data_IF_664831360157
#
_entry.id   IF_664831360157
#
_cell.length_a   1.000
_cell.length_b   1.000
_cell.length_c   1.000
_cell.angle_alpha   90.00
_cell.angle_beta   90.00
_cell.angle_gamma   90.00
#
_symmetry.space_group_name_H-M   'P 1'
#
loop_
_entity.id
_entity.type
_entity.pdbx_description
1 polymer ?
#
# COMPACT_ATOMS: atom_id res chain seq x y z
N UNK A 1 13.92 -6.29 18.65
CA UNK A 1 13.07 -5.82 17.60
C UNK A 1 12.59 -4.73 17.52
N UNK A 2 12.13 -3.90 18.15
CA UNK A 2 11.60 -2.94 18.83
C UNK A 2 12.40 -1.35 18.33
N UNK A 3 13.45 -1.86 18.90
CA UNK A 3 14.83 -1.01 18.86
C UNK A 3 15.08 -0.76 17.20
N UNK A 4 14.82 -1.75 16.32
CA UNK A 4 15.50 -1.90 14.57
C UNK A 4 13.85 -0.78 14.49
N UNK A 5 13.45 -1.08 14.41
CA UNK A 5 11.42 -0.16 14.01
C UNK A 5 11.88 1.05 14.49
N UNK A 6 11.90 1.41 16.03
CA UNK A 6 12.44 2.69 16.56
C UNK A 6 13.27 3.35 15.81
N UNK A 7 14.43 3.04 15.79
CA UNK A 7 15.54 3.74 14.68
C UNK A 7 14.79 3.85 13.51
N UNK A 8 14.40 3.36 12.68
CA UNK A 8 14.01 3.65 11.22
C UNK A 8 12.78 5.03 11.48
N UNK A 9 12.04 4.77 12.10
CA UNK A 9 11.09 5.21 12.70
C UNK A 9 11.40 6.88 12.94
N UNK A 10 12.33 7.16 14.38
CA UNK A 10 12.94 7.97 14.04
C UNK A 10 14.03 8.97 13.38
N UNK A 11 14.81 7.83 12.17
CA UNK A 11 14.99 8.20 11.24
C UNK A 11 14.20 9.57 9.91
N UNK A 12 13.19 9.03 10.04
CA UNK A 12 12.31 9.79 9.05
C UNK A 12 12.30 11.33 9.35
N UNK A 13 12.52 12.11 8.26
CA UNK A 13 12.78 13.46 8.19
C UNK A 13 11.25 13.98 8.19
N UNK A 14 10.76 15.22 9.05
CA UNK A 14 9.40 15.73 8.13
C UNK A 14 9.78 16.20 7.03
N UNK A 15 8.31 16.59 6.26
CA UNK A 15 8.43 17.35 4.73
C UNK A 15 8.59 19.26 5.42
N UNK A 16 9.59 19.50 4.42
CA UNK A 16 9.66 21.04 4.50
C UNK A 16 8.55 21.55 4.14
N UNK A 17 7.63 22.32 5.62
CA UNK A 17 6.31 23.36 5.38
C UNK A 17 6.52 24.37 4.49
N UNK A 18 7.79 24.52 5.06
CA UNK A 18 8.19 26.37 4.55
C UNK A 18 8.26 25.96 3.28
N UNK A 19 9.03 25.34 2.65
CA UNK A 19 8.93 25.32 1.04
C UNK A 19 7.46 24.73 0.21
N UNK A 20 7.16 24.06 1.27
CA UNK A 20 5.41 23.50 0.68
C UNK A 20 4.82 24.86 0.53
N UNK A 21 4.63 25.69 1.53
CA UNK A 21 3.63 27.15 1.33
C UNK A 21 4.84 28.62 0.57
N UNK A 22 6.15 28.41 0.49
CA UNK A 22 6.58 29.34 -0.69
C UNK A 22 6.43 28.77 -2.08
N UNK A 23 6.14 27.16 -1.98
CA UNK A 23 5.56 26.73 -3.43
C UNK A 23 4.34 27.24 -3.55
N UNK A 24 3.10 27.07 -2.98
CA UNK A 24 1.99 27.96 -2.86
C UNK A 24 1.98 29.33 -2.96
N UNK A 25 2.54 30.16 -2.33
CA UNK A 25 2.70 31.73 -2.38
C UNK A 25 3.12 32.19 -4.04
N UNK A 26 4.63 31.25 -4.30
CA UNK A 26 4.89 31.16 -6.11
C UNK A 26 3.37 30.75 -7.13
N UNK A 27 3.00 29.83 -6.64
CA UNK A 27 1.95 29.70 -7.66
C UNK A 27 0.66 30.51 -7.39
N UNK A 28 0.56 31.17 -6.64
CA UNK A 28 -0.52 32.12 -6.57
C UNK A 28 -0.01 33.46 -7.26
N UNK A 29 1.23 33.66 -7.48
CA UNK A 29 1.34 35.13 -8.37
C UNK A 29 1.78 34.95 -9.97
N UNK A 30 1.23 33.33 -10.32
CA UNK A 30 1.15 32.85 -11.95
C UNK A 30 -0.14 32.81 -12.31
N UNK A 31 -1.14 33.48 -11.70
CA UNK A 31 -2.38 33.29 -11.63
C UNK A 31 -3.19 31.79 -12.15
N UNK A 32 -2.82 30.37 -11.26
CA UNK A 32 -3.04 29.29 -11.51
C UNK A 32 -3.58 29.58 -10.94
N UNK A 33 -4.92 28.10 -10.62
CA UNK A 33 -5.61 28.14 -9.77
C UNK A 33 -5.54 27.52 -8.92
N UNK A 34 -5.10 27.97 -7.46
CA UNK A 34 -4.77 27.52 -6.06
C UNK A 34 -5.27 26.12 -5.77
N UNK A 35 -6.22 26.00 -5.66
CA UNK A 35 -7.37 25.05 -5.60
C UNK A 35 -7.36 23.83 -5.88
N UNK A 36 -6.35 23.85 -7.32
CA UNK A 36 -6.30 22.95 -7.98
C UNK A 36 -5.15 21.36 -7.37
N UNK A 37 -5.77 20.31 -8.09
CA UNK A 37 -5.11 19.16 -7.04
C UNK A 37 -3.50 19.17 -7.52
N UNK A 38 -3.25 20.10 -8.92
CA UNK A 38 -1.94 19.93 -9.04
C UNK A 38 -1.08 21.09 -8.76
N UNK A 39 -1.70 22.03 -8.23
CA UNK A 39 -1.04 22.77 -7.07
C UNK A 39 -0.94 22.78 -5.77
N UNK A 40 -1.63 21.71 -5.40
CA UNK A 40 -1.86 21.14 -4.08
C UNK A 40 -0.44 19.53 -3.71
N UNK A 41 -0.52 18.79 -5.27
CA UNK A 41 0.94 17.88 -5.51
C UNK A 41 2.02 19.17 -5.79
N UNK A 42 2.39 19.79 -6.30
CA UNK A 42 3.86 20.59 -6.42
C UNK A 42 4.11 21.04 -5.03
N UNK A 43 3.20 21.65 -4.14
CA UNK A 43 3.62 21.98 -2.82
C UNK A 43 3.86 21.03 -2.48
N UNK A 44 3.62 20.04 -2.43
CA UNK A 44 4.12 18.59 -1.65
C UNK A 44 5.13 17.94 -2.22
N UNK A 45 5.22 18.00 -3.18
CA UNK A 45 6.68 17.32 -3.86
C UNK A 45 7.66 18.72 -3.53
N UNK A 46 7.75 19.94 -4.27
CA UNK A 46 8.25 20.66 -3.20
C UNK A 46 9.20 20.94 -1.77
N UNK A 47 8.18 20.64 -0.86
CA UNK A 47 8.47 20.33 0.43
C UNK A 47 8.97 18.78 0.75
N UNK A 48 8.72 17.76 -0.09
CA UNK A 48 9.42 16.46 0.25
C UNK A 48 10.48 16.63 -0.46
N UNK A 49 11.39 16.92 -1.38
CA UNK A 49 12.13 17.27 -1.84
C UNK A 49 13.38 18.79 -1.19
N UNK A 50 12.54 19.09 -0.53
CA UNK A 50 13.00 20.52 0.28
C UNK A 50 13.76 21.77 -0.85
N UNK A 51 12.93 21.87 -1.99
CA UNK A 51 13.44 22.67 -3.01
C UNK A 51 11.77 23.36 -3.74
N UNK A 52 12.08 24.39 -4.85
CA UNK A 52 11.26 25.10 -5.32
C UNK A 52 11.51 24.62 -6.75
N UNK A 53 12.94 24.06 -7.19
CA UNK A 53 13.21 23.79 -8.26
C UNK A 53 12.95 21.88 -8.27
N UNK A 54 12.52 21.18 -7.77
CA UNK A 54 12.06 19.81 -8.07
C UNK A 54 12.56 18.93 -8.87
N UNK A 55 13.51 18.44 -8.99
CA UNK A 55 13.69 17.12 -10.28
C UNK A 55 12.78 16.56 -10.69
N UNK A 56 12.57 15.84 -11.82
CA UNK A 56 11.64 14.15 -12.19
C UNK A 56 12.11 13.31 -11.49
N UNK A 57 10.62 13.15 -11.25
CA UNK A 57 9.77 11.64 -10.55
C UNK A 57 10.75 10.41 -11.03
N UNK A 58 11.65 9.78 -10.59
CA UNK A 58 11.79 8.12 -10.91
C UNK A 58 10.66 7.94 -10.35
N UNK A 59 10.20 6.33 -11.38
CA UNK A 59 8.70 6.07 -10.78
C UNK A 59 8.84 4.67 -10.68
N UNK A 60 8.85 4.31 -9.49
CA UNK A 60 8.26 2.62 -9.86
C UNK A 60 7.06 2.30 -9.24
N UNK A 61 6.23 1.34 -9.97
CA UNK A 61 5.49 0.87 -9.02
C UNK A 61 5.55 -1.09 -8.47
N UNK A 62 5.04 -1.21 -6.86
CA UNK A 62 5.47 -2.01 -6.32
C UNK A 62 4.17 -3.12 -6.41
N UNK A 63 4.31 -3.87 -6.51
CA UNK A 63 2.95 -4.87 -7.12
C UNK A 63 3.43 -5.93 -5.57
N UNK A 64 2.52 -6.04 -4.14
CA UNK A 64 2.63 -6.64 -3.32
C UNK A 64 1.41 -8.29 -3.73
N UNK A 65 1.90 -9.11 -3.62
CA UNK A 65 0.93 -10.03 -4.33
C UNK A 65 0.62 -11.19 -3.11
N UNK A 66 -0.81 -11.06 -2.69
CA UNK A 66 -1.27 -12.21 -1.45
C UNK A 66 -2.30 -12.58 -1.27
N UNK A 67 -2.71 -13.87 -1.07
CA UNK A 67 -3.86 -14.22 -1.13
C UNK A 67 -4.50 -14.80 0.52
N UNK A 68 -5.35 -14.23 0.64
CA UNK A 68 -6.42 -13.73 1.99
C UNK A 68 -7.46 -14.39 2.30
N UNK A 69 -7.65 -15.44 3.17
CA UNK A 69 -8.24 -16.41 3.47
C UNK A 69 -9.58 -15.76 4.87
N UNK A 70 -10.03 -14.77 4.15
CA UNK A 70 -10.97 -13.46 4.75
C UNK A 70 -12.17 -14.68 4.96
N UNK A 71 -12.81 -15.39 3.83
CA UNK A 71 -14.22 -16.17 4.10
C UNK A 71 -13.92 -18.02 4.42
N UNK A 72 -13.10 -17.79 4.72
CA UNK A 72 -12.43 -19.44 4.63
C UNK A 72 -12.58 -20.05 3.63
N UNK A 73 -13.01 -19.41 2.57
CA UNK A 73 -12.50 -19.86 1.37
C UNK A 73 -13.90 -20.51 0.27
N UNK A 74 -14.46 -20.52 0.84
CA UNK A 74 -16.36 -20.85 0.68
C UNK A 74 -16.65 -20.07 -0.83
N UNK A 75 -16.49 -18.65 -0.61
CA UNK A 75 -16.43 -18.25 -1.80
C UNK A 75 -15.14 -17.87 -3.07
N UNK A 76 -14.37 -18.71 -2.93
CA UNK A 76 -12.91 -18.53 -4.14
C UNK A 76 -14.11 -18.13 -5.19
N UNK A 77 -13.77 -17.31 -5.61
CA UNK A 77 -14.42 -16.09 -7.10
C UNK A 77 -13.84 -17.13 -8.30
N UNK A 78 -15.16 -18.10 -8.79
CA UNK A 78 -14.63 -18.66 -9.64
C UNK A 78 -14.09 -18.27 -11.29
N UNK A 79 -12.98 -18.19 -11.33
CA UNK A 79 -11.78 -17.85 -12.47
C UNK A 79 -11.16 -16.57 -12.15
N UNK A 80 -11.19 -16.81 -10.95
CA UNK A 80 -9.71 -15.68 -9.98
C UNK A 80 -8.47 -16.53 -9.90
N UNK A 81 -7.37 -16.38 -10.58
CA UNK A 81 -6.05 -17.46 -10.37
C UNK A 81 -4.92 -16.14 -10.03
N UNK A 82 -4.91 -15.91 -9.19
CA UNK A 82 -3.50 -14.78 -8.60
C UNK A 82 -2.20 -15.06 -9.12
N UNK A 83 -1.96 -16.35 -9.40
CA UNK A 83 -0.70 -16.60 -10.05
C UNK A 83 -0.74 -16.73 -10.89
N UNK A 84 -1.84 -16.58 -12.23
CA UNK A 84 -1.64 -16.14 -13.33
C UNK A 84 -1.96 -15.04 -13.33
N UNK A 85 -2.58 -14.13 -13.37
CA UNK A 85 -2.37 -12.22 -13.23
C UNK A 85 -0.86 -11.92 -12.50
N UNK A 86 -0.55 -12.72 -11.50
CA UNK A 86 1.22 -12.47 -11.04
C UNK A 86 1.92 -12.86 -12.40
N UNK A 87 1.82 -13.63 -13.05
CA UNK A 87 2.78 -13.94 -14.16
C UNK A 87 2.51 -12.60 -15.42
N UNK A 88 1.12 -12.85 -15.54
CA UNK A 88 0.84 -11.60 -16.47
C UNK A 88 1.55 -10.10 -16.57
N UNK A 89 1.21 -9.64 -14.83
CA UNK A 89 2.24 -8.95 -14.36
C UNK A 89 4.14 -8.85 -14.54
N UNK A 90 4.29 -10.02 -14.10
CA UNK A 90 5.95 -10.30 -14.40
C UNK A 90 6.52 -10.40 -15.68
N UNK A 91 5.59 -10.87 -16.27
CA UNK A 91 5.54 -10.52 -18.00
C UNK A 91 5.73 -9.39 -18.73
N UNK A 92 5.33 -8.41 -18.13
CA UNK A 92 4.58 -7.00 -18.86
C UNK A 92 3.65 -7.10 -19.35
N UNK A 93 2.67 -7.98 -19.05
CA UNK A 93 1.41 -7.83 -20.21
C UNK A 93 0.46 -7.69 -19.33
N UNK A 94 0.63 -7.43 -17.89
CA UNK A 94 -0.42 -6.93 -17.59
C UNK A 94 -0.95 -5.40 -17.38
N UNK A 95 -2.21 -4.82 -17.21
CA UNK A 95 -2.83 -4.26 -17.37
C UNK A 95 -2.07 -2.85 -16.95
N UNK A 96 -1.29 -2.52 -14.98
CA UNK A 96 -0.48 -2.20 -14.70
C UNK A 96 0.88 -2.22 -15.43
N UNK A 97 1.12 -2.96 -16.30
CA UNK A 97 2.59 -2.83 -16.96
C UNK A 97 2.24 -1.61 -18.41
N UNK A 98 1.46 -1.29 -18.54
CA UNK A 98 0.62 -0.68 -19.69
C UNK A 98 0.33 0.84 -19.32
N UNK A 99 -0.20 0.97 -17.97
CA UNK A 99 -0.01 2.33 -17.31
C UNK A 99 1.62 2.63 -17.20
N UNK A 100 1.84 2.44 -16.33
CA UNK A 100 3.56 2.29 -15.82
C UNK A 100 4.36 2.94 -16.81
N UNK A 101 4.89 1.79 -18.21
CA UNK A 101 5.34 1.87 -19.73
C UNK A 101 4.63 3.63 -19.90
N UNK A 102 3.06 4.17 -20.00
CA UNK A 102 3.33 5.25 -20.51
C UNK A 102 3.93 6.38 -19.28
N UNK A 103 3.69 6.46 -18.37
CA UNK A 103 4.30 7.66 -17.87
C UNK A 103 5.87 7.10 -16.84
N UNK A 104 6.58 6.06 -17.87
CA UNK A 104 8.05 5.73 -17.74
C UNK A 104 8.42 5.41 -16.57
N UNK A 105 7.63 4.72 -15.86
CA UNK A 105 7.38 3.85 -14.77
C UNK A 105 7.88 2.61 -14.70
N UNK A 106 8.68 2.13 -13.39
CA UNK A 106 9.22 0.55 -13.32
C UNK A 106 8.04 -0.72 -12.56
N UNK A 107 8.00 -1.92 -13.05
CA UNK A 107 6.95 -2.34 -11.95
C UNK A 107 8.09 -3.29 -11.68
N UNK A 108 7.41 -3.62 -10.31
CA UNK A 108 8.09 -4.65 -9.42
C UNK A 108 7.53 -5.45 -9.42
N UNK A 109 7.09 -6.86 -9.31
CA UNK A 109 6.12 -7.84 -8.75
C UNK A 109 6.36 -8.69 -7.26
N UNK A 110 6.36 -8.50 -6.33
CA UNK A 110 6.48 -9.35 -4.93
C UNK A 110 5.48 -10.11 -4.37
N UNK A 111 6.16 -11.82 -4.64
CA UNK A 111 5.18 -12.45 -4.05
C UNK A 111 5.78 -12.68 -2.64
N UNK A 112 4.64 -11.92 -1.24
CA UNK A 112 4.78 -12.10 0.22
C UNK A 112 3.71 -13.32 0.39
N UNK A 113 2.95 -13.84 -0.30
CA UNK A 113 1.92 -14.89 0.35
C UNK A 113 1.29 -15.20 -0.44
N UNK A 114 1.35 -15.76 -1.81
CA UNK A 114 0.47 -16.15 -2.43
C UNK A 114 0.42 -17.94 -2.45
N UNK A 115 -0.78 -18.39 -2.28
CA UNK A 115 -0.91 -19.86 -2.11
C UNK A 115 -0.41 -20.33 -3.07
N UNK A 116 -0.39 -20.41 -4.18
CA UNK A 116 0.41 -20.98 -5.10
C UNK A 116 1.91 -21.05 -5.32
N UNK A 117 2.75 -21.41 -5.18
CA UNK A 117 4.41 -21.03 -5.84
C UNK A 117 4.57 -20.75 -7.34
N UNK A 118 4.90 -19.43 -7.73
CA UNK A 118 5.79 -18.92 -8.93
C UNK A 118 7.04 -18.83 -9.14
N UNK A 119 7.63 -20.15 -9.97
CA UNK A 119 9.17 -19.89 -9.42
C UNK A 119 9.96 -18.28 -10.24
N UNK A 120 10.72 -18.63 -9.39
CA UNK A 120 11.51 -17.19 -9.43
C UNK A 120 11.98 -16.51 -10.69
N UNK A 121 12.38 -17.78 -12.32
CA UNK A 121 12.73 -17.55 -13.10
C UNK A 121 11.38 -16.76 -13.97
N UNK A 122 10.59 -16.63 -13.32
CA UNK A 122 9.51 -16.05 -14.20
C UNK A 122 9.20 -13.78 -13.76
N UNK A 123 10.31 -13.86 -13.03
CA UNK A 123 10.15 -12.21 -12.68
C UNK A 123 9.56 -12.06 -12.25
N UNK A 124 9.32 -12.84 -11.07
CA UNK A 124 8.90 -12.48 -9.49
C UNK A 124 9.66 -12.67 -8.77
N UNK A 125 9.85 -11.61 -7.69
CA UNK A 125 10.66 -11.74 -6.89
C UNK A 125 9.79 -12.50 -5.65
N UNK A 126 10.37 -13.09 -4.58
CA UNK A 126 9.72 -14.23 -3.93
C UNK A 126 10.06 -13.71 -2.44
N UNK A 127 9.72 -13.22 -1.79
CA UNK A 127 9.58 -12.56 -0.51
C UNK A 127 7.97 -13.52 0.37
N UNK A 128 7.55 -14.46 0.33
CA UNK A 128 6.70 -15.42 0.80
C UNK A 128 6.99 -15.37 2.01
N UNK A 129 6.03 -15.04 2.89
CA UNK A 129 6.30 -15.34 4.58
C UNK A 129 5.02 -16.62 4.93
N UNK A 130 4.24 -16.76 4.13
CA UNK A 130 3.63 -18.20 4.24
C UNK A 130 2.30 -18.35 2.96
N UNK A 131 2.09 -19.65 2.62
CA UNK A 131 1.15 -19.49 1.46
C UNK A 131 -0.15 -19.12 2.05
N UNK A 132 -1.03 -18.42 1.14
CA UNK A 132 -1.56 -17.22 1.95
C UNK A 132 -2.40 -17.43 3.24
N UNK A 133 -3.12 -16.49 4.06
CA UNK A 133 -2.89 -15.95 5.28
C UNK A 133 -4.13 -17.22 5.65
N UNK A 134 -4.28 -17.40 7.08
CA UNK A 134 -4.96 -17.93 7.96
C UNK A 134 -6.74 -17.55 7.51
N UNK A 135 -7.35 -18.44 8.21
CA UNK A 135 -8.39 -17.93 8.20
C UNK A 135 -8.70 -17.23 9.61
N UNK A 136 -8.55 -15.54 9.44
CA UNK A 136 -8.88 -14.76 10.55
C UNK A 136 -10.24 -14.82 11.49
N UNK A 137 -10.96 -15.25 11.22
CA UNK A 137 -12.78 -15.86 12.07
C UNK A 137 -12.34 -17.30 12.87
N UNK A 138 -10.73 -17.93 12.95
CA UNK A 138 -10.50 -18.91 13.61
C UNK A 138 -9.33 -18.89 14.62
N UNK A 139 -8.44 -18.07 14.10
CA UNK A 139 -7.09 -18.08 14.18
C UNK A 139 -6.46 -16.38 13.64
N UNK A 140 -5.44 -16.16 14.39
CA UNK A 140 -5.01 -14.85 14.06
C UNK A 140 -4.40 -14.95 12.38
N UNK A 141 -4.05 -14.00 11.43
CA UNK A 141 -4.25 -14.08 10.01
C UNK A 141 -3.00 -14.57 9.66
N UNK A 142 -1.95 -14.20 10.13
CA UNK A 142 -0.80 -14.31 10.54
C UNK A 142 -0.15 -14.17 11.61
N UNK A 143 0.93 -15.63 12.05
CA UNK A 143 2.20 -15.45 13.65
C UNK A 143 2.87 -13.52 13.09
N UNK A 144 3.01 -13.45 14.81
CA UNK A 144 3.70 -12.23 15.11
C UNK A 144 5.23 -12.06 14.27
N UNK A 145 6.02 -13.34 13.81
CA UNK A 145 6.89 -13.48 12.95
C UNK A 145 6.64 -13.45 11.76
N UNK A 146 5.85 -14.11 11.36
CA UNK A 146 5.28 -13.60 9.64
C UNK A 146 5.24 -12.20 9.42
N UNK A 147 4.44 -12.02 10.47
CA UNK A 147 3.74 -10.00 10.43
C UNK A 147 5.47 -9.61 10.39
N UNK A 148 6.00 -9.68 11.30
CA UNK A 148 7.63 -9.00 11.02
C UNK A 148 8.59 -9.17 9.89
N UNK A 149 8.36 -10.15 9.27
CA UNK A 149 9.20 -10.61 8.48
C UNK A 149 8.68 -9.99 6.78
N UNK A 150 7.31 -10.01 6.67
CA UNK A 150 7.00 -8.97 5.81
C UNK A 150 7.02 -7.05 6.10
N UNK A 151 6.99 -7.36 7.61
CA UNK A 151 7.41 -5.81 7.35
C UNK A 151 8.71 -4.94 6.99
N UNK A 152 9.74 -6.22 7.68
CA UNK A 152 10.77 -5.99 7.21
C UNK A 152 11.68 -5.97 5.63
N UNK A 153 10.90 -7.33 5.00
CA UNK A 153 10.57 -6.99 3.79
C UNK A 153 10.04 -5.78 2.95
N UNK A 154 8.99 -5.33 3.23
CA UNK A 154 8.81 -4.11 2.90
C UNK A 154 9.56 -3.17 3.18
N UNK A 155 10.16 -2.68 4.60
CA UNK A 155 11.14 -1.55 4.83
C UNK A 155 12.69 -1.98 3.96
N UNK A 156 13.30 -3.13 3.76
CA UNK A 156 14.09 -3.59 2.47
C UNK A 156 14.06 -2.71 1.29
N UNK A 157 12.72 -3.16 1.16
CA UNK A 157 11.99 -3.00 -0.36
C UNK A 157 12.33 -1.13 -0.78
N UNK A 158 11.60 -0.81 0.23
CA UNK A 158 11.34 0.19 0.40
C UNK A 158 13.20 1.53 0.53
N UNK A 159 14.17 0.51 1.20
CA UNK A 159 15.13 1.18 1.30
C UNK A 159 16.27 0.53 -0.14
N UNK A 160 16.32 -0.45 -1.12
CA UNK A 160 16.92 -0.57 -2.38
C UNK A 160 16.05 -0.08 -2.97
N UNK A 161 14.72 0.52 -3.40
CA UNK A 161 14.48 1.42 -4.23
C UNK A 161 14.91 2.84 -4.14
N UNK A 162 15.10 3.51 -2.87
CA UNK A 162 15.51 4.86 -2.52
C UNK A 162 17.01 4.48 -3.45
N UNK A 163 17.72 3.80 -2.79
CA UNK A 163 18.86 3.49 -3.38
C UNK A 163 19.54 3.33 -4.65
N UNK A 164 18.41 2.54 -5.42
CA UNK A 164 18.23 2.60 -6.96
C UNK A 164 18.21 4.25 -7.08
N UNK A 165 17.92 4.93 -6.75
CA UNK A 165 17.00 6.25 -7.09
C UNK A 165 15.92 6.62 -7.28
N UNK A 166 15.02 5.81 -6.95
CA UNK A 166 13.62 5.82 -7.31
C UNK A 166 13.10 6.88 -5.96
N UNK A 167 11.92 8.07 -6.70
CA UNK A 167 11.90 8.95 -5.77
C UNK A 167 10.16 9.34 -5.75
N UNK A 168 9.57 8.52 -6.04
CA UNK A 168 7.99 7.80 -6.36
C UNK A 168 7.68 6.69 -6.31
N UNK A 169 7.09 6.05 -5.74
CA UNK A 169 6.47 4.39 -5.28
C UNK A 169 5.08 4.74 -5.53
N UNK A 170 4.74 3.45 -6.64
CA UNK A 170 2.88 3.67 -6.18
C UNK A 170 2.96 2.00 -5.95
N UNK A 171 2.15 1.96 -4.76
CA UNK A 171 1.75 0.46 -4.56
C UNK A 171 0.82 0.06 -4.68
N UNK A 172 0.96 -1.19 -5.62
CA UNK A 172 -0.30 -2.13 -6.28
C UNK A 172 -0.33 -3.16 -5.22
N UNK A 173 -1.80 -4.31 -5.03
CA UNK A 173 -2.51 -5.37 -4.75
C UNK A 173 -2.77 -5.67 -5.41
N UNK A 174 -2.42 -7.15 -5.45
CA UNK A 174 -2.91 -8.55 -6.37
C UNK A 174 -2.94 -9.60 -5.42
N UNK A 175 -3.94 -10.48 -5.85
CA UNK A 175 -4.52 -11.65 -4.62
C UNK A 175 -5.87 -11.75 -4.46
N UNK A 176 -6.30 -13.07 -3.95
CA UNK A 176 -8.00 -13.12 -3.63
C UNK A 176 -8.19 -12.42 -2.09
N UNK A 177 -8.72 -11.81 -2.25
CA UNK A 177 -9.47 -11.02 -1.41
C UNK A 177 -8.88 -10.01 -0.24
N UNK A 178 -7.37 -9.58 -1.38
CA UNK A 178 -6.46 -8.19 -0.97
C UNK A 178 -7.39 -7.11 -0.58
N UNK A 179 -8.44 -6.63 -1.85
CA UNK A 179 -9.07 -5.60 -1.61
C UNK A 179 -9.82 -5.63 -0.37
N UNK A 180 -10.59 -7.09 0.23
CA UNK A 180 -11.23 -6.66 1.70
C UNK A 180 -10.53 -6.64 2.90
N UNK A 181 -9.35 -7.22 2.74
CA UNK A 181 -8.47 -7.49 3.99
C UNK A 181 -8.20 -5.70 3.65
N UNK A 182 -7.77 -4.87 2.78
CA UNK A 182 -7.19 -3.39 2.89
C UNK A 182 -8.73 -2.63 3.62
N UNK A 183 -9.97 -3.03 2.92
CA UNK A 183 -10.95 -2.24 3.40
C UNK A 183 -11.08 -2.71 5.29
N UNK A 184 -11.10 -3.96 5.78
CA UNK A 184 -11.35 -4.39 6.74
C UNK A 184 -10.22 -4.07 7.71
N UNK A 185 -8.87 -3.63 7.29
CA UNK A 185 -7.75 -2.80 8.04
C UNK A 185 -7.95 -1.23 8.23
N UNK A 186 -8.92 -0.71 6.89
CA UNK A 186 -9.01 0.98 7.04
C UNK A 186 -9.99 0.91 7.83
N UNK A 187 -11.15 0.16 8.08
CA UNK A 187 -12.42 0.48 8.97
C UNK A 187 -11.73 0.24 10.22
N UNK A 188 -10.75 -0.65 10.51
CA UNK A 188 -10.05 -0.89 12.16
C UNK A 188 -9.73 0.54 12.47
N UNK A 189 -8.88 1.20 11.48
CA UNK A 189 -8.09 2.07 11.93
C UNK A 189 -9.09 3.58 12.03
N UNK A 190 -10.14 3.75 11.27
CA UNK A 190 -10.75 4.47 11.17
C UNK A 190 -12.35 4.28 11.60
N UNK A 191 -12.10 3.55 12.74
CA UNK A 191 -13.92 3.11 13.10
C UNK A 191 -14.26 4.13 13.84
N UNK A 192 -13.88 5.20 14.51
CA UNK A 192 -14.50 6.43 14.72
C UNK A 192 -14.97 7.21 13.66
N UNK A 193 -14.58 7.31 12.34
CA UNK A 193 -14.58 8.11 11.76
C UNK A 193 -15.69 7.28 9.92
N UNK A 194 -16.30 6.04 11.04
CA UNK A 194 -16.76 5.23 9.91
C UNK A 194 -17.76 5.76 8.67
N UNK A 195 -18.42 7.03 9.60
CA UNK A 195 -19.42 7.93 8.82
C UNK A 195 -18.79 9.04 8.12
N UNK A 196 -17.36 8.88 7.97
CA UNK A 196 -16.92 9.90 6.96
C UNK A 196 -16.47 9.43 5.98
N UNK A 197 -16.52 7.91 5.88
CA UNK A 197 -15.94 6.96 3.93
C UNK A 197 -16.59 7.57 3.09
N UNK A 198 -16.08 7.70 2.05
CA UNK A 198 -16.74 8.07 0.59
C UNK A 198 -18.22 7.01 0.39
N UNK A 199 -19.05 7.46 -0.05
CA UNK A 199 -20.46 6.55 -0.25
C UNK A 199 -20.41 5.46 -0.69
N UNK A 200 -19.34 5.39 -2.08
CA UNK A 200 -19.04 4.28 -2.60
C UNK A 200 -18.40 2.78 -1.41
N UNK A 201 -18.11 3.43 -0.55
CA UNK A 201 -17.42 2.45 0.48
C UNK A 201 -18.31 1.77 1.32
N UNK A 202 -19.58 2.69 1.55
CA UNK A 202 -20.58 2.61 2.92
C UNK A 202 -21.63 2.11 2.19
N UNK A 203 -21.37 1.59 0.45
CA UNK A 203 -22.89 1.50 0.04
C UNK A 203 -23.15 -0.30 0.07
N UNK A 204 -24.04 -0.21 0.61
CA UNK A 204 -24.72 -2.18 1.10
C UNK A 204 -24.36 -2.91 2.43
N UNK A 205 -24.74 -3.77 2.24
CA UNK A 205 -23.95 -4.74 3.53
C UNK A 205 -22.81 -4.83 4.00
N UNK A 206 -21.67 -3.85 2.93
CA UNK A 206 -20.47 -4.03 3.58
C UNK A 206 -20.49 -3.13 4.58
N UNK A 207 -21.04 -2.53 4.76
CA UNK A 207 -20.26 -1.67 5.81
C UNK A 207 -21.04 -2.14 7.31
N UNK A 208 -22.00 -2.67 7.13
CA UNK A 208 -22.89 -3.45 8.55
C UNK A 208 -21.44 -4.68 8.94
N UNK A 209 -21.24 -5.42 7.81
CA UNK A 209 -20.38 -6.65 7.85
C UNK A 209 -19.08 -6.57 8.44
N UNK A 210 -18.44 -5.02 8.17
CA UNK A 210 -17.26 -4.22 8.61
C UNK A 210 -17.65 -3.70 10.36
N UNK A 211 -18.82 -3.76 10.39
CA UNK A 211 -19.14 -3.12 11.90
C UNK A 211 -19.15 -4.24 12.84
N UNK A 212 -19.39 -5.73 11.84
CA UNK A 212 -19.66 -6.89 12.68
C UNK A 212 -18.20 -7.84 12.70
N UNK A 213 -17.30 -7.47 11.66
CA UNK A 213 -16.35 -7.97 12.08
C UNK A 213 -15.25 -6.95 13.11
N UNK A 214 -15.60 -6.02 13.37
CA UNK A 214 -14.67 -5.19 14.42
C UNK A 214 -14.86 -5.29 15.62
N UNK A 215 -16.54 -5.63 15.29
CA UNK A 215 -17.22 -5.92 17.04
C UNK A 215 -16.50 -7.47 17.53
N UNK A 216 -16.29 -8.24 16.77
CA UNK A 216 -16.58 -9.87 16.85
C UNK A 216 -15.04 -9.83 17.47
N UNK A 217 -13.97 -8.74 16.72
CA UNK A 217 -12.61 -9.31 16.56
C UNK A 217 -11.66 -8.67 18.07
N UNK A 218 -12.50 -7.73 18.61
CA UNK A 218 -11.76 -6.77 19.92
C UNK A 218 -10.59 -6.33 19.72
N UNK A 219 -10.74 -5.39 18.90
CA UNK A 219 -9.26 -4.97 17.73
C UNK A 219 -9.10 -3.95 19.25
N UNK A 220 -7.90 -3.72 19.57
CA UNK A 220 -7.42 -2.88 20.69
C UNK A 220 -8.05 -1.70 20.67
N UNK A 221 -8.38 -0.90 21.51
CA UNK A 221 -8.21 0.79 21.45
C UNK A 221 -7.34 1.53 21.13
N UNK A 222 -7.97 2.46 19.52
CA UNK A 222 -6.72 2.84 18.66
C UNK A 222 -5.91 3.62 19.29
N UNK A 223 -5.10 3.13 19.98
CA UNK A 223 -3.49 3.58 19.75
C UNK A 223 -3.01 3.47 18.44
N UNK A 224 -2.92 4.96 17.95
CA UNK A 224 -2.70 4.79 16.20
C UNK A 224 -1.24 4.92 16.36
N UNK A 225 -0.76 4.22 15.46
CA UNK A 225 0.58 4.02 15.24
C UNK A 225 1.32 4.84 15.22
N UNK A 226 2.40 5.68 16.00
CA UNK A 226 2.58 7.14 15.88
C UNK A 226 3.50 7.30 14.42
N UNK A 227 3.09 6.35 13.66
CA UNK A 227 3.47 6.44 12.10
C UNK A 227 2.63 7.25 11.08
N UNK A 228 1.50 7.43 11.98
CA UNK A 228 0.04 8.20 11.12
C UNK A 228 -0.34 9.83 11.85
N UNK A 229 0.76 9.82 12.66
CA UNK A 229 0.56 11.63 13.02
C UNK A 229 1.48 12.32 12.59
#
# INVERSE_FOLDING_TARGET
MDQVLEQVISAIEPMDLAKTAECYQRLASLTIRQDSKLSYLAGRIAGVQGTLHPEKLQKAVVVFAADHAVDGGENKTKGKNSKADALEIATGRGPINKVAHRIGAGVMLLDMGLEEDIPESQGVQNLKVMHGSHFWARQDAMSEDEMMDALFSGLQIGQNLADEGYTAVGLGNLGERGLLTAFILTAVFFRDQLEELPEHMKSGQKLEKLKEVIDQHHFPDNQRLPLLR
#
